data_IF_942724579495
#
_entry.id   IF_942724579495
#
_cell.length_a   1.000
_cell.length_b   1.000
_cell.length_c   1.000
_cell.angle_alpha   90.00
_cell.angle_beta   90.00
_cell.angle_gamma   90.00
#
_symmetry.space_group_name_H-M   'P 1'
#
loop_
_entity.id
_entity.type
_entity.pdbx_description
1 polymer ?
2 polymer ?
#
# COMPACT_ATOMS: atom_id res chain seq x y z
N UNK A 1 -24.12 51.42 -11.61
CA UNK A 1 -24.04 52.66 -10.81
C UNK A 1 -22.62 52.79 -10.26
N UNK A 2 -22.42 52.36 -9.01
CA UNK A 2 -21.12 52.43 -8.36
C UNK A 2 -20.11 51.36 -8.81
N UNK A 3 -20.43 50.64 -9.87
CA UNK A 3 -19.58 49.58 -10.38
C UNK A 3 -18.12 49.95 -10.59
N UNK A 4 -17.86 51.06 -11.28
CA UNK A 4 -16.49 51.44 -11.54
C UNK A 4 -15.75 51.89 -10.29
N UNK A 5 -16.50 52.24 -9.26
CA UNK A 5 -15.90 52.68 -8.02
C UNK A 5 -15.45 51.43 -7.25
N UNK A 6 -16.30 50.40 -7.25
CA UNK A 6 -15.99 49.13 -6.57
C UNK A 6 -14.86 48.44 -7.32
N UNK A 7 -14.81 48.70 -8.62
CA UNK A 7 -13.79 48.15 -9.50
C UNK A 7 -12.43 48.18 -8.83
N UNK A 8 -11.85 49.38 -8.76
CA UNK A 8 -10.54 49.55 -8.15
C UNK A 8 -10.61 49.15 -6.69
N UNK A 9 -11.76 49.42 -6.08
CA UNK A 9 -11.94 49.09 -4.68
C UNK A 9 -11.80 47.59 -4.44
N UNK A 10 -12.08 46.77 -5.46
CA UNK A 10 -11.94 45.32 -5.31
C UNK A 10 -10.59 44.84 -5.84
N UNK A 11 -10.20 45.29 -7.02
CA UNK A 11 -8.91 44.89 -7.58
C UNK A 11 -7.83 45.21 -6.56
N UNK A 12 -8.12 46.21 -5.73
CA UNK A 12 -7.18 46.64 -4.70
C UNK A 12 -6.92 45.54 -3.69
N UNK A 13 -7.85 45.38 -2.76
CA UNK A 13 -7.74 44.38 -1.71
C UNK A 13 -7.53 42.97 -2.23
N UNK A 14 -7.72 42.76 -3.53
CA UNK A 14 -7.53 41.46 -4.14
C UNK A 14 -6.06 41.30 -4.53
N UNK A 15 -5.36 42.43 -4.58
CA UNK A 15 -3.97 42.40 -4.92
C UNK A 15 -3.74 42.16 -6.39
N UNK A 16 -4.63 42.64 -7.25
CA UNK A 16 -4.48 42.46 -8.69
C UNK A 16 -4.41 43.78 -9.45
N UNK A 17 -3.84 43.76 -10.65
CA UNK A 17 -3.71 44.99 -11.45
C UNK A 17 -4.82 45.26 -12.46
N UNK A 18 -5.33 46.49 -12.41
CA UNK A 18 -6.40 46.95 -13.30
C UNK A 18 -5.89 46.94 -14.75
N UNK A 19 -5.72 45.73 -15.29
CA UNK A 19 -5.24 45.53 -16.67
C UNK A 19 -5.33 44.03 -16.92
N UNK A 20 -6.23 43.44 -16.15
CA UNK A 20 -6.55 42.04 -16.17
C UNK A 20 -7.77 42.14 -15.27
N UNK A 21 -8.59 43.12 -15.60
CA UNK A 21 -9.81 43.46 -14.87
C UNK A 21 -10.95 42.46 -14.95
N UNK A 22 -11.76 42.57 -16.00
CA UNK A 22 -12.91 41.70 -16.15
C UNK A 22 -12.66 40.21 -16.30
N UNK A 23 -11.40 39.81 -16.14
CA UNK A 23 -11.02 38.41 -16.25
C UNK A 23 -11.38 37.68 -14.96
N UNK A 24 -12.65 37.29 -14.83
CA UNK A 24 -13.13 36.59 -13.64
C UNK A 24 -12.31 35.38 -13.22
N UNK A 25 -11.96 34.49 -14.17
CA UNK A 25 -11.16 33.33 -13.76
C UNK A 25 -9.85 33.75 -13.12
N UNK A 26 -9.12 34.62 -13.79
CA UNK A 26 -7.85 35.08 -13.25
C UNK A 26 -8.06 35.89 -11.97
N UNK A 27 -9.28 36.40 -11.78
CA UNK A 27 -9.60 37.16 -10.58
C UNK A 27 -9.93 36.18 -9.47
N UNK A 28 -10.48 35.04 -9.85
CA UNK A 28 -10.82 34.01 -8.90
C UNK A 28 -9.52 33.38 -8.42
N UNK A 29 -8.65 33.06 -9.37
CA UNK A 29 -7.35 32.46 -9.04
C UNK A 29 -6.75 33.29 -7.92
N UNK A 30 -6.99 34.58 -8.00
CA UNK A 30 -6.49 35.48 -6.98
C UNK A 30 -7.32 35.34 -5.71
N UNK A 31 -8.57 35.76 -5.76
CA UNK A 31 -9.45 35.68 -4.61
C UNK A 31 -9.20 34.45 -3.77
N UNK A 32 -8.96 33.31 -4.41
CA UNK A 32 -8.71 32.08 -3.66
C UNK A 32 -7.38 32.13 -2.92
N UNK A 33 -6.40 32.78 -3.54
CA UNK A 33 -5.08 32.94 -2.94
C UNK A 33 -5.24 33.70 -1.64
N UNK A 34 -6.01 34.77 -1.69
CA UNK A 34 -6.23 35.59 -0.51
C UNK A 34 -6.92 34.78 0.58
N UNK A 35 -7.42 33.61 0.22
CA UNK A 35 -8.10 32.77 1.21
C UNK A 35 -7.10 31.82 1.85
N UNK A 36 -6.25 31.25 1.01
CA UNK A 36 -5.22 30.32 1.45
C UNK A 36 -4.16 31.10 2.22
N UNK A 37 -4.37 32.40 2.40
CA UNK A 37 -3.43 33.23 3.12
C UNK A 37 -4.07 33.96 4.31
N UNK A 38 -5.39 33.88 4.40
CA UNK A 38 -6.11 34.55 5.50
C UNK A 38 -6.05 33.67 6.73
N UNK A 39 -5.86 34.31 7.88
CA UNK A 39 -5.77 33.60 9.17
C UNK A 39 -6.32 34.57 10.20
N UNK A 40 -7.44 34.24 10.88
CA UNK A 40 -7.94 35.21 11.88
C UNK A 40 -7.01 35.10 13.10
N UNK A 41 -5.71 35.20 12.83
CA UNK A 41 -4.66 35.08 13.83
C UNK A 41 -3.45 35.95 13.44
N UNK A 42 -3.44 36.33 12.17
CA UNK A 42 -2.40 37.18 11.61
C UNK A 42 -3.17 38.36 11.01
N UNK A 43 -4.39 38.06 10.55
CA UNK A 43 -5.25 39.06 9.97
C UNK A 43 -6.56 39.26 10.72
N UNK A 44 -7.03 40.49 10.65
CA UNK A 44 -8.30 40.86 11.26
C UNK A 44 -9.15 41.36 10.09
N UNK A 45 -9.12 40.57 9.01
CA UNK A 45 -9.85 40.88 7.79
C UNK A 45 -11.30 40.41 7.94
N UNK A 46 -11.64 39.88 9.12
CA UNK A 46 -13.00 39.41 9.37
C UNK A 46 -14.02 40.35 8.76
N UNK A 47 -13.60 41.59 8.54
CA UNK A 47 -14.47 42.59 7.92
C UNK A 47 -13.90 42.93 6.54
N UNK A 48 -12.57 43.03 6.46
CA UNK A 48 -11.87 43.34 5.21
C UNK A 48 -11.85 42.13 4.26
N UNK A 49 -12.52 41.04 4.65
CA UNK A 49 -12.59 39.81 3.85
C UNK A 49 -14.06 39.66 3.49
N UNK A 50 -14.91 40.05 4.43
CA UNK A 50 -16.34 39.98 4.22
C UNK A 50 -16.66 40.80 2.97
N UNK A 51 -15.83 41.81 2.70
CA UNK A 51 -16.01 42.67 1.53
C UNK A 51 -15.27 42.04 0.35
N UNK A 52 -14.07 41.54 0.61
CA UNK A 52 -13.25 40.88 -0.39
C UNK A 52 -14.11 39.84 -1.11
N UNK A 53 -15.07 39.29 -0.38
CA UNK A 53 -15.99 38.29 -0.90
C UNK A 53 -17.18 38.93 -1.59
N UNK A 54 -18.02 39.62 -0.82
CA UNK A 54 -19.20 40.28 -1.35
C UNK A 54 -18.98 40.89 -2.74
N UNK A 55 -17.97 41.75 -2.89
CA UNK A 55 -17.73 42.35 -4.20
C UNK A 55 -17.40 41.34 -5.27
N UNK A 56 -16.37 40.53 -5.06
CA UNK A 56 -15.99 39.53 -6.06
C UNK A 56 -17.20 38.75 -6.59
N UNK A 57 -18.05 38.26 -5.68
CA UNK A 57 -19.19 37.52 -6.15
C UNK A 57 -20.06 38.37 -7.08
N UNK A 58 -20.17 39.65 -6.76
CA UNK A 58 -20.98 40.56 -7.56
C UNK A 58 -20.38 40.77 -8.94
N UNK A 59 -19.16 40.28 -9.15
CA UNK A 59 -18.50 40.41 -10.45
C UNK A 59 -18.46 39.07 -11.18
N UNK A 60 -18.56 38.00 -10.41
CA UNK A 60 -18.54 36.66 -10.96
C UNK A 60 -19.93 36.46 -11.58
N UNK A 61 -20.95 36.98 -10.90
CA UNK A 61 -22.32 36.87 -11.35
C UNK A 61 -22.43 37.12 -12.83
N UNK A 62 -21.75 38.15 -13.29
CA UNK A 62 -21.80 38.51 -14.68
C UNK A 62 -21.16 37.49 -15.61
N UNK A 63 -21.04 36.26 -15.15
CA UNK A 63 -20.45 35.24 -15.99
C UNK A 63 -20.87 33.81 -15.63
N UNK A 64 -20.90 33.49 -14.34
CA UNK A 64 -21.23 32.13 -13.95
C UNK A 64 -22.50 31.53 -14.56
N UNK A 65 -23.36 32.34 -15.16
CA UNK A 65 -24.60 31.78 -15.71
C UNK A 65 -24.66 31.45 -17.19
N UNK A 66 -25.63 30.61 -17.51
CA UNK A 66 -25.89 30.19 -18.88
C UNK A 66 -27.16 30.94 -19.21
N UNK A 67 -27.12 31.78 -20.25
CA UNK A 67 -28.29 32.57 -20.60
C UNK A 67 -29.27 31.91 -21.55
N UNK A 68 -30.56 32.17 -21.34
CA UNK A 68 -31.62 31.61 -22.18
C UNK A 68 -31.09 31.80 -23.57
N UNK A 69 -30.80 33.05 -23.97
CA UNK A 69 -30.25 33.10 -25.33
C UNK A 69 -28.82 32.62 -25.02
N UNK A 70 -28.50 31.38 -25.38
CA UNK A 70 -27.20 30.79 -25.04
C UNK A 70 -25.91 31.21 -25.76
N UNK A 71 -25.35 32.34 -25.35
CA UNK A 71 -24.08 32.81 -25.89
C UNK A 71 -23.14 33.04 -24.73
N UNK A 72 -21.85 33.17 -25.03
CA UNK A 72 -20.87 33.37 -23.98
C UNK A 72 -20.33 32.05 -23.49
N UNK A 73 -19.07 32.03 -23.09
CA UNK A 73 -18.46 30.80 -22.61
C UNK A 73 -19.28 30.17 -21.50
N UNK A 74 -19.01 28.90 -21.18
CA UNK A 74 -19.74 28.26 -20.12
C UNK A 74 -18.91 28.33 -18.87
N UNK A 75 -19.57 28.56 -17.72
CA UNK A 75 -18.88 28.68 -16.44
C UNK A 75 -18.37 27.38 -15.85
N UNK A 76 -19.15 26.74 -14.98
CA UNK A 76 -18.71 25.48 -14.36
C UNK A 76 -17.43 25.69 -13.56
N UNK A 77 -17.56 26.12 -12.32
CA UNK A 77 -16.41 26.36 -11.47
C UNK A 77 -16.57 25.61 -10.16
N UNK A 78 -17.47 26.10 -9.32
CA UNK A 78 -17.74 25.49 -8.03
C UNK A 78 -18.82 26.32 -7.35
N UNK A 79 -18.43 27.15 -6.40
CA UNK A 79 -19.39 28.00 -5.70
C UNK A 79 -18.75 28.67 -4.51
N UNK A 80 -18.49 29.96 -4.63
CA UNK A 80 -17.92 30.72 -3.54
C UNK A 80 -19.16 31.28 -2.85
N UNK A 81 -19.58 30.64 -1.74
CA UNK A 81 -20.76 31.05 -0.97
C UNK A 81 -20.57 32.38 -0.28
N UNK A 82 -21.64 33.18 -0.19
CA UNK A 82 -21.52 34.45 0.48
C UNK A 82 -20.90 34.13 1.83
N UNK A 83 -19.80 34.81 2.13
CA UNK A 83 -19.13 34.60 3.40
C UNK A 83 -19.67 35.64 4.38
N UNK A 84 -20.80 35.30 5.01
CA UNK A 84 -21.41 36.21 5.95
C UNK A 84 -20.97 36.06 7.39
N UNK A 85 -21.39 34.97 8.03
CA UNK A 85 -21.06 34.73 9.43
C UNK A 85 -20.17 33.51 9.68
N UNK A 86 -20.56 32.36 9.13
CA UNK A 86 -19.81 31.12 9.29
C UNK A 86 -18.31 31.40 9.54
N UNK A 87 -17.78 30.88 10.65
CA UNK A 87 -16.36 31.05 11.02
C UNK A 87 -15.44 30.69 9.84
N UNK A 88 -14.49 31.56 9.53
CA UNK A 88 -13.59 31.35 8.41
C UNK A 88 -13.04 29.94 8.19
N UNK A 89 -12.67 29.25 9.25
CA UNK A 89 -12.13 27.91 9.06
C UNK A 89 -13.20 26.91 8.63
N UNK A 90 -14.39 27.03 9.21
CA UNK A 90 -15.53 26.16 8.88
C UNK A 90 -15.95 26.40 7.44
N UNK A 91 -15.71 27.61 6.97
CA UNK A 91 -16.05 28.00 5.60
C UNK A 91 -14.96 27.49 4.67
N UNK A 92 -13.73 27.93 4.92
CA UNK A 92 -12.58 27.53 4.12
C UNK A 92 -12.43 26.01 4.05
N UNK A 93 -12.74 25.34 5.15
CA UNK A 93 -12.65 23.89 5.15
C UNK A 93 -13.72 23.38 4.20
N UNK A 94 -14.95 23.77 4.46
CA UNK A 94 -16.07 23.36 3.62
C UNK A 94 -15.69 23.45 2.14
N UNK A 95 -15.40 24.65 1.67
CA UNK A 95 -15.03 24.87 0.27
C UNK A 95 -14.07 23.83 -0.31
N UNK A 96 -12.94 23.57 0.34
CA UNK A 96 -11.98 22.60 -0.20
C UNK A 96 -12.48 21.18 -0.12
N UNK A 97 -13.03 20.85 1.03
CA UNK A 97 -13.56 19.52 1.27
C UNK A 97 -14.46 19.18 0.08
N UNK A 98 -14.79 20.19 -0.72
CA UNK A 98 -15.64 20.01 -1.90
C UNK A 98 -14.83 19.95 -3.20
N UNK A 99 -13.92 20.89 -3.40
CA UNK A 99 -13.14 20.86 -4.61
C UNK A 99 -12.25 19.63 -4.58
N UNK A 100 -12.39 18.83 -3.52
CA UNK A 100 -11.61 17.60 -3.37
C UNK A 100 -12.47 16.36 -3.23
N UNK A 101 -13.79 16.55 -3.17
CA UNK A 101 -14.75 15.46 -3.01
C UNK A 101 -15.15 14.77 -4.33
N UNK A 102 -15.33 13.45 -4.27
CA UNK A 102 -15.71 12.67 -5.45
C UNK A 102 -17.20 12.38 -5.49
N UNK A 103 -17.92 13.06 -6.38
CA UNK A 103 -19.37 12.88 -6.49
C UNK A 103 -19.77 11.87 -7.56
N UNK A 104 -18.90 10.90 -7.80
CA UNK A 104 -19.19 9.87 -8.77
C UNK A 104 -19.78 8.70 -8.02
N UNK A 105 -19.98 7.60 -8.75
CA UNK A 105 -20.49 6.35 -8.23
C UNK A 105 -19.77 5.28 -9.03
N UNK A 106 -19.53 4.13 -8.42
CA UNK A 106 -18.84 3.06 -9.14
C UNK A 106 -19.59 2.70 -10.42
N UNK A 107 -19.00 1.89 -11.29
CA UNK A 107 -19.65 1.48 -12.54
C UNK A 107 -20.53 0.22 -12.42
N UNK A 108 -21.28 -0.08 -13.46
CA UNK A 108 -22.16 -1.27 -13.48
C UNK A 108 -21.44 -2.55 -13.07
N UNK A 109 -20.81 -3.21 -14.05
CA UNK A 109 -20.08 -4.46 -13.79
C UNK A 109 -19.37 -5.03 -15.03
N UNK A 110 -19.01 -6.32 -14.92
CA UNK A 110 -18.30 -7.07 -15.96
C UNK A 110 -18.74 -6.83 -17.41
N UNK A 111 -18.20 -7.65 -18.32
CA UNK A 111 -18.49 -7.52 -19.75
C UNK A 111 -19.53 -8.47 -20.36
N UNK A 112 -19.35 -8.69 -21.66
CA UNK A 112 -20.19 -9.53 -22.50
C UNK A 112 -19.78 -9.07 -23.91
N UNK A 113 -18.80 -9.76 -24.51
CA UNK A 113 -18.30 -9.39 -25.83
C UNK A 113 -18.31 -10.47 -26.92
N UNK A 114 -17.47 -11.50 -26.75
CA UNK A 114 -17.36 -12.58 -27.73
C UNK A 114 -18.69 -13.20 -28.21
N UNK B 1 20.57 -28.08 -15.44
CA UNK B 1 19.26 -27.52 -15.02
C UNK B 1 18.80 -27.92 -13.61
N UNK B 2 17.73 -27.26 -13.17
CA UNK B 2 17.13 -27.51 -11.87
C UNK B 2 15.68 -27.94 -12.13
N UNK B 3 15.54 -29.20 -12.54
CA UNK B 3 14.25 -29.78 -12.83
C UNK B 3 13.46 -30.08 -11.57
N UNK B 4 12.15 -29.98 -11.68
CA UNK B 4 11.27 -30.25 -10.56
C UNK B 4 11.62 -31.66 -10.10
N UNK B 5 12.19 -32.43 -11.01
CA UNK B 5 12.60 -33.79 -10.73
C UNK B 5 13.83 -33.78 -9.83
N UNK B 6 14.85 -33.02 -10.23
CA UNK B 6 16.10 -32.91 -9.48
C UNK B 6 15.81 -32.65 -8.00
N UNK B 7 14.91 -31.71 -7.73
CA UNK B 7 14.55 -31.39 -6.36
C UNK B 7 13.91 -32.59 -5.68
N UNK B 8 12.84 -33.12 -6.26
CA UNK B 8 12.14 -34.27 -5.70
C UNK B 8 13.13 -35.38 -5.34
N UNK B 9 14.24 -35.41 -6.06
CA UNK B 9 15.25 -36.41 -5.82
C UNK B 9 16.05 -36.09 -4.58
N UNK B 10 16.60 -34.88 -4.53
CA UNK B 10 17.40 -34.48 -3.38
C UNK B 10 16.59 -34.60 -2.09
N UNK B 11 15.30 -34.26 -2.15
CA UNK B 11 14.42 -34.33 -0.98
C UNK B 11 14.24 -35.77 -0.51
N UNK B 12 13.97 -36.68 -1.45
CA UNK B 12 13.77 -38.07 -1.13
C UNK B 12 14.99 -38.75 -0.54
N UNK B 13 16.16 -38.41 -1.08
CA UNK B 13 17.43 -38.96 -0.62
C UNK B 13 18.06 -38.15 0.52
N UNK B 14 17.30 -37.18 1.04
CA UNK B 14 17.76 -36.33 2.14
C UNK B 14 17.49 -36.95 3.50
N UNK B 15 18.28 -36.55 4.49
CA UNK B 15 18.14 -37.06 5.85
C UNK B 15 16.98 -36.41 6.59
N UNK B 16 16.44 -37.13 7.56
CA UNK B 16 15.35 -36.61 8.36
C UNK B 16 15.88 -36.18 9.72
N UNK B 17 17.19 -36.33 9.87
CA UNK B 17 17.91 -35.99 11.09
C UNK B 17 18.99 -35.00 10.68
N UNK B 18 19.10 -33.84 11.36
CA UNK B 18 20.10 -32.85 11.01
C UNK B 18 21.50 -33.42 10.75
N UNK B 19 22.18 -32.80 9.79
CA UNK B 19 23.53 -33.19 9.37
C UNK B 19 24.54 -33.10 10.51
N UNK B 20 25.50 -34.01 10.52
CA UNK B 20 26.53 -34.07 11.56
C UNK B 20 27.23 -32.72 11.57
N UNK B 21 27.37 -32.16 10.38
CA UNK B 21 28.01 -30.87 10.22
C UNK B 21 27.10 -29.76 10.71
N UNK B 22 25.80 -29.93 10.49
CA UNK B 22 24.80 -28.94 10.90
C UNK B 22 24.66 -28.95 12.40
N UNK B 23 25.20 -29.99 13.02
CA UNK B 23 25.16 -30.11 14.46
C UNK B 23 26.41 -29.46 15.02
N UNK B 24 27.50 -29.45 14.24
CA UNK B 24 28.71 -28.81 14.71
C UNK B 24 28.28 -27.39 15.06
N UNK B 25 27.44 -26.82 14.21
CA UNK B 25 26.94 -25.47 14.41
C UNK B 25 26.20 -25.31 15.72
N UNK B 26 25.28 -26.24 16.00
CA UNK B 26 24.50 -26.19 17.24
C UNK B 26 25.48 -26.13 18.41
N UNK B 27 26.48 -27.00 18.35
CA UNK B 27 27.48 -27.11 19.40
C UNK B 27 28.47 -25.95 19.49
N UNK B 28 28.35 -24.95 18.63
CA UNK B 28 29.25 -23.79 18.71
C UNK B 28 28.50 -22.56 19.18
N UNK B 29 27.24 -22.75 19.50
CA UNK B 29 26.39 -21.66 19.97
C UNK B 29 26.56 -21.43 21.46
N UNK B 30 26.45 -20.17 21.86
CA UNK B 30 26.59 -19.80 23.27
C UNK B 30 25.63 -20.72 24.02
N UNK B 31 24.46 -20.90 23.45
CA UNK B 31 23.45 -21.76 24.04
C UNK B 31 23.04 -22.72 22.95
N UNK B 32 23.26 -24.01 23.20
CA UNK B 32 22.93 -25.06 22.24
C UNK B 32 21.44 -25.05 21.94
N UNK B 33 21.08 -24.90 20.66
CA UNK B 33 19.67 -24.88 20.27
C UNK B 33 19.08 -26.23 19.84
N UNK B 34 19.88 -27.29 19.87
CA UNK B 34 19.41 -28.62 19.44
C UNK B 34 18.03 -28.93 19.97
N UNK B 35 17.96 -29.40 21.21
CA UNK B 35 16.67 -29.76 21.81
C UNK B 35 15.61 -28.71 21.50
N UNK B 36 16.05 -27.45 21.46
CA UNK B 36 15.18 -26.32 21.17
C UNK B 36 14.52 -26.40 19.81
N UNK B 37 15.33 -26.49 18.77
CA UNK B 37 14.79 -26.54 17.43
C UNK B 37 14.15 -27.89 17.20
N UNK B 38 14.77 -28.93 17.74
CA UNK B 38 14.26 -30.27 17.56
C UNK B 38 12.87 -30.47 18.15
N UNK B 39 12.64 -29.98 19.36
CA UNK B 39 11.33 -30.11 20.00
C UNK B 39 10.30 -29.34 19.19
N UNK B 40 10.74 -28.25 18.58
CA UNK B 40 9.87 -27.42 17.77
C UNK B 40 9.32 -28.29 16.64
N UNK B 41 10.20 -28.74 15.74
CA UNK B 41 9.79 -29.56 14.60
C UNK B 41 8.71 -30.56 14.98
N UNK B 42 8.94 -31.27 16.08
CA UNK B 42 8.00 -32.27 16.57
C UNK B 42 6.65 -31.65 16.91
N UNK B 43 6.66 -30.66 17.80
CA UNK B 43 5.41 -30.00 18.18
C UNK B 43 4.67 -29.49 16.95
N UNK B 44 5.36 -28.71 16.12
CA UNK B 44 4.74 -28.18 14.91
C UNK B 44 4.09 -29.29 14.12
N UNK B 45 4.78 -30.42 14.07
CA UNK B 45 4.29 -31.58 13.34
C UNK B 45 2.83 -31.89 13.51
N UNK B 46 2.42 -32.20 14.74
CA UNK B 46 1.02 -32.53 14.98
C UNK B 46 0.20 -31.38 14.44
N UNK B 47 0.44 -30.20 15.00
CA UNK B 47 -0.28 -28.99 14.61
C UNK B 47 -0.51 -28.89 13.12
N UNK B 48 0.50 -29.24 12.35
CA UNK B 48 0.40 -29.18 10.90
C UNK B 48 -0.39 -30.34 10.33
N UNK B 49 0.08 -31.54 10.63
CA UNK B 49 -0.56 -32.75 10.14
C UNK B 49 -2.08 -32.67 10.31
N UNK B 50 -2.52 -32.19 11.47
CA UNK B 50 -3.95 -32.08 11.78
C UNK B 50 -4.64 -30.90 11.11
N UNK B 51 -4.11 -29.70 11.27
CA UNK B 51 -4.74 -28.55 10.64
C UNK B 51 -4.62 -28.66 9.14
N UNK B 52 -4.11 -29.80 8.69
CA UNK B 52 -3.92 -30.11 7.26
C UNK B 52 -5.08 -31.03 6.87
N UNK B 53 -5.22 -32.12 7.63
CA UNK B 53 -6.27 -33.09 7.39
C UNK B 53 -7.65 -32.40 7.48
N UNK B 54 -7.84 -31.59 8.52
CA UNK B 54 -9.11 -30.89 8.72
C UNK B 54 -9.32 -29.81 7.68
N UNK B 55 -8.86 -30.07 6.46
CA UNK B 55 -9.01 -29.12 5.36
C UNK B 55 -8.85 -29.84 4.04
N UNK B 56 -8.57 -31.13 4.12
CA UNK B 56 -8.41 -31.94 2.93
C UNK B 56 -9.14 -33.27 3.11
N UNK B 57 -10.06 -33.54 2.20
CA UNK B 57 -10.85 -34.76 2.23
C UNK B 57 -10.82 -35.55 3.52
N UNK B 58 -10.44 -36.82 3.42
CA UNK B 58 -10.35 -37.70 4.58
C UNK B 58 -9.59 -38.96 4.18
N UNK B 59 -9.22 -39.76 5.18
CA UNK B 59 -8.50 -40.99 4.91
C UNK B 59 -7.07 -40.82 4.43
N UNK B 60 -6.74 -39.62 3.95
CA UNK B 60 -5.39 -39.34 3.46
C UNK B 60 -4.51 -38.56 4.45
N UNK B 61 -4.06 -39.26 5.48
CA UNK B 61 -3.20 -38.69 6.50
C UNK B 61 -1.77 -39.02 6.07
N UNK B 62 -1.63 -40.09 5.31
CA UNK B 62 -0.33 -40.53 4.83
C UNK B 62 0.32 -39.35 4.12
N UNK B 63 -0.33 -38.83 3.09
CA UNK B 63 0.21 -37.70 2.36
C UNK B 63 0.62 -36.59 3.30
N UNK B 64 -0.22 -36.34 4.29
CA UNK B 64 0.08 -35.31 5.27
C UNK B 64 1.46 -35.51 5.82
N UNK B 65 1.63 -36.59 6.58
CA UNK B 65 2.91 -36.94 7.19
C UNK B 65 4.04 -36.74 6.19
N UNK B 66 3.84 -37.29 5.00
CA UNK B 66 4.79 -37.19 3.91
C UNK B 66 5.22 -35.75 3.66
N UNK B 67 4.25 -34.89 3.35
CA UNK B 67 4.52 -33.48 3.08
C UNK B 67 5.35 -32.80 4.16
N UNK B 68 4.91 -32.91 5.41
CA UNK B 68 5.66 -32.31 6.50
C UNK B 68 7.01 -33.00 6.51
N UNK B 69 7.01 -34.33 6.65
CA UNK B 69 8.26 -35.08 6.68
C UNK B 69 9.21 -34.53 5.65
N UNK B 70 8.76 -34.51 4.40
CA UNK B 70 9.61 -33.98 3.35
C UNK B 70 9.90 -32.52 3.60
N UNK B 71 8.90 -31.77 4.00
CA UNK B 71 9.12 -30.36 4.27
C UNK B 71 10.30 -30.23 5.20
N UNK B 72 10.32 -31.02 6.26
CA UNK B 72 11.38 -30.99 7.27
C UNK B 72 12.77 -31.22 6.71
N UNK B 73 12.93 -32.19 5.82
CA UNK B 73 14.26 -32.41 5.29
C UNK B 73 14.71 -31.13 4.60
N UNK B 74 13.87 -30.57 3.73
CA UNK B 74 14.23 -29.35 3.03
C UNK B 74 14.62 -28.33 4.09
N UNK B 75 13.79 -28.22 5.11
CA UNK B 75 14.01 -27.30 6.23
C UNK B 75 15.46 -27.35 6.70
N UNK B 76 15.87 -28.44 7.35
CA UNK B 76 17.26 -28.56 7.81
C UNK B 76 18.21 -28.26 6.66
N UNK B 77 18.09 -29.01 5.56
CA UNK B 77 18.94 -28.79 4.41
C UNK B 77 19.25 -27.30 4.24
N UNK B 78 18.22 -26.48 4.12
CA UNK B 78 18.48 -25.07 3.93
C UNK B 78 19.30 -24.51 5.08
N UNK B 79 18.71 -24.43 6.26
CA UNK B 79 19.42 -23.93 7.43
C UNK B 79 20.93 -24.13 7.38
N UNK B 80 21.37 -25.33 7.10
CA UNK B 80 22.79 -25.56 7.03
C UNK B 80 23.36 -24.58 6.01
N UNK B 81 22.90 -24.69 4.78
CA UNK B 81 23.36 -23.81 3.72
C UNK B 81 23.29 -22.38 4.16
N UNK B 82 22.14 -22.03 4.74
CA UNK B 82 21.88 -20.70 5.21
C UNK B 82 22.90 -20.31 6.28
N UNK B 83 23.41 -21.30 7.01
CA UNK B 83 24.41 -21.05 8.03
C UNK B 83 25.81 -20.99 7.42
N UNK B 84 26.12 -21.87 6.48
CA UNK B 84 27.43 -21.85 5.85
C UNK B 84 27.59 -20.55 5.09
N UNK B 85 26.51 -20.13 4.43
CA UNK B 85 26.53 -18.90 3.64
C UNK B 85 26.29 -17.76 4.59
N UNK B 86 26.96 -17.82 5.72
CA UNK B 86 26.83 -16.82 6.77
C UNK B 86 28.11 -16.88 7.58
N UNK B 87 28.77 -18.04 7.59
CA UNK B 87 30.03 -18.18 8.30
C UNK B 87 30.95 -17.36 7.44
N UNK B 88 30.97 -17.69 6.14
CA UNK B 88 31.81 -17.01 5.17
C UNK B 88 31.62 -15.50 5.32
N UNK B 89 30.62 -14.95 4.66
CA UNK B 89 30.35 -13.52 4.79
C UNK B 89 30.10 -13.32 6.27
N UNK B 90 30.73 -12.30 6.87
CA UNK B 90 30.51 -12.08 8.28
C UNK B 90 31.14 -13.22 9.11
N UNK B 91 32.44 -13.45 8.91
CA UNK B 91 33.17 -14.52 9.61
C UNK B 91 32.76 -14.61 11.06
N UNK B 92 32.53 -15.84 11.54
CA UNK B 92 32.12 -16.01 12.92
C UNK B 92 31.98 -17.43 13.47
N UNK B 93 31.34 -18.33 12.74
CA UNK B 93 31.18 -19.72 13.21
C UNK B 93 30.37 -19.98 14.49
N UNK B 94 29.77 -18.96 15.11
CA UNK B 94 28.98 -19.18 16.32
C UNK B 94 27.51 -19.34 15.94
N UNK B 95 26.78 -18.22 15.93
CA UNK B 95 25.35 -18.17 15.56
C UNK B 95 24.29 -18.53 16.61
N UNK B 96 24.55 -18.20 17.86
CA UNK B 96 23.57 -18.52 18.89
C UNK B 96 22.30 -17.73 18.71
N UNK B 97 22.44 -16.42 18.57
CA UNK B 97 21.26 -15.56 18.45
C UNK B 97 20.20 -16.10 17.51
N UNK B 98 20.63 -16.32 16.27
CA UNK B 98 19.78 -16.80 15.20
C UNK B 98 19.16 -18.18 15.42
N UNK B 99 20.00 -19.19 15.69
CA UNK B 99 19.50 -20.54 15.83
C UNK B 99 18.60 -20.80 17.03
N UNK B 100 18.49 -19.83 17.92
CA UNK B 100 17.64 -19.97 19.09
C UNK B 100 16.42 -19.11 18.92
N UNK B 101 16.38 -18.38 17.83
CA UNK B 101 15.26 -17.50 17.57
C UNK B 101 14.06 -18.24 17.04
N UNK B 102 13.03 -18.37 17.86
CA UNK B 102 11.82 -19.04 17.46
C UNK B 102 11.36 -18.62 16.06
N UNK B 103 11.04 -17.34 15.86
CA UNK B 103 10.57 -16.91 14.55
C UNK B 103 11.42 -17.35 13.36
N UNK B 104 12.73 -17.37 13.55
CA UNK B 104 13.60 -17.79 12.45
C UNK B 104 13.11 -19.15 11.98
N UNK B 105 13.32 -20.16 12.80
CA UNK B 105 12.91 -21.51 12.46
C UNK B 105 11.47 -21.53 11.97
N UNK B 106 10.60 -20.86 12.73
CA UNK B 106 9.21 -20.82 12.39
C UNK B 106 8.99 -20.32 10.98
N UNK B 107 9.87 -19.48 10.48
CA UNK B 107 9.73 -18.96 9.13
C UNK B 107 10.38 -19.85 8.10
N UNK B 108 11.61 -20.28 8.40
CA UNK B 108 12.35 -21.14 7.49
C UNK B 108 11.53 -22.39 7.21
N UNK B 109 11.12 -23.04 8.30
CA UNK B 109 10.32 -24.25 8.19
C UNK B 109 9.09 -23.98 7.33
N UNK B 110 8.40 -22.88 7.61
CA UNK B 110 7.21 -22.51 6.87
C UNK B 110 7.53 -22.51 5.39
N UNK B 111 8.49 -21.67 5.01
CA UNK B 111 8.88 -21.55 3.61
C UNK B 111 9.15 -22.89 2.92
N UNK B 112 9.81 -23.80 3.61
CA UNK B 112 10.10 -25.11 3.03
C UNK B 112 8.74 -25.73 2.75
N UNK B 113 7.99 -26.01 3.80
CA UNK B 113 6.66 -26.60 3.70
C UNK B 113 5.88 -25.99 2.58
N UNK B 114 6.08 -24.70 2.34
CA UNK B 114 5.39 -24.00 1.26
C UNK B 114 5.96 -24.40 -0.07
N UNK B 115 7.26 -24.62 -0.11
CA UNK B 115 7.94 -25.02 -1.34
C UNK B 115 7.73 -26.52 -1.58
N UNK B 116 7.84 -27.31 -0.53
CA UNK B 116 7.64 -28.74 -0.70
C UNK B 116 6.21 -28.88 -1.16
N UNK B 117 5.32 -28.39 -0.33
CA UNK B 117 3.90 -28.47 -0.59
C UNK B 117 3.51 -27.99 -1.97
N UNK B 118 4.23 -27.00 -2.47
CA UNK B 118 3.90 -26.45 -3.78
C UNK B 118 4.53 -27.11 -4.98
N UNK B 119 5.40 -28.10 -4.79
CA UNK B 119 5.99 -28.77 -5.94
C UNK B 119 5.27 -30.09 -6.14
N UNK B 120 4.94 -30.75 -5.03
CA UNK B 120 4.19 -32.00 -5.07
C UNK B 120 2.76 -31.55 -5.26
N UNK B 121 2.61 -30.23 -5.46
CA UNK B 121 1.31 -29.57 -5.60
C UNK B 121 0.37 -29.84 -6.75
N UNK B 122 0.88 -30.33 -7.89
CA UNK B 122 -0.03 -30.59 -9.01
C UNK B 122 -1.30 -31.29 -8.52
N UNK B 123 -1.14 -32.22 -7.58
CA UNK B 123 -2.27 -32.93 -6.99
C UNK B 123 -2.90 -31.98 -5.96
N UNK B 124 -2.20 -31.78 -4.84
CA UNK B 124 -2.67 -30.87 -3.80
C UNK B 124 -1.76 -30.93 -2.56
N UNK B 132 -10.19 -26.62 -0.48
CA UNK B 132 -9.12 -27.61 -0.35
C UNK B 132 -7.85 -27.24 -1.14
N UNK B 133 -7.44 -25.98 -1.04
CA UNK B 133 -6.23 -25.51 -1.70
C UNK B 133 -5.43 -24.81 -0.60
N UNK B 134 -4.11 -25.01 -0.62
CA UNK B 134 -3.23 -24.44 0.39
C UNK B 134 -2.21 -23.46 -0.16
N UNK B 135 -2.45 -22.91 -1.35
CA UNK B 135 -1.52 -21.94 -1.93
C UNK B 135 -1.18 -20.92 -0.85
N UNK B 136 0.09 -20.54 -0.82
CA UNK B 136 0.65 -19.62 0.17
C UNK B 136 -0.19 -19.16 1.36
N UNK B 137 -0.95 -18.05 1.23
CA UNK B 137 -1.76 -17.56 2.37
C UNK B 137 -1.94 -18.59 3.46
N UNK B 138 -2.34 -19.80 3.05
CA UNK B 138 -2.58 -20.92 3.95
C UNK B 138 -1.52 -21.06 5.04
N UNK B 139 -0.49 -21.83 4.72
CA UNK B 139 0.61 -22.11 5.63
C UNK B 139 0.82 -21.10 6.76
N UNK B 140 0.78 -19.81 6.46
CA UNK B 140 0.97 -18.81 7.50
C UNK B 140 -0.01 -18.92 8.67
N UNK B 141 -1.28 -19.18 8.38
CA UNK B 141 -2.29 -19.30 9.41
C UNK B 141 -2.24 -20.64 10.12
N UNK B 142 -1.48 -21.57 9.56
CA UNK B 142 -1.36 -22.88 10.18
C UNK B 142 -0.26 -22.83 11.23
N UNK B 143 0.91 -22.33 10.85
CA UNK B 143 2.03 -22.24 11.77
C UNK B 143 1.87 -21.07 12.76
N UNK B 144 0.79 -20.30 12.60
CA UNK B 144 0.55 -19.14 13.47
C UNK B 144 1.60 -18.08 13.15
N UNK B 145 2.12 -18.15 11.93
CA UNK B 145 3.17 -17.24 11.46
C UNK B 145 2.64 -15.97 10.82
N UNK B 146 3.25 -14.85 11.19
CA UNK B 146 2.89 -13.53 10.68
C UNK B 146 3.44 -13.26 9.29
N UNK B 147 2.59 -12.74 8.42
CA UNK B 147 3.01 -12.46 7.06
C UNK B 147 4.39 -11.79 7.03
N UNK B 148 4.48 -10.59 7.57
CA UNK B 148 5.74 -9.87 7.55
C UNK B 148 6.94 -10.77 7.81
N UNK B 149 6.99 -11.40 8.99
CA UNK B 149 8.11 -12.27 9.33
C UNK B 149 8.40 -13.31 8.24
N UNK B 150 7.36 -13.94 7.70
CA UNK B 150 7.61 -14.92 6.65
C UNK B 150 8.38 -14.19 5.56
N UNK B 151 7.92 -13.01 5.18
CA UNK B 151 8.58 -12.24 4.14
C UNK B 151 10.11 -12.06 4.37
N UNK B 152 10.50 -11.87 5.62
CA UNK B 152 11.92 -11.66 5.90
C UNK B 152 12.84 -12.77 5.46
N UNK B 153 12.34 -14.00 5.40
CA UNK B 153 13.18 -15.11 5.02
C UNK B 153 13.18 -15.43 3.53
N UNK B 154 12.20 -14.94 2.79
CA UNK B 154 12.09 -15.24 1.34
C UNK B 154 13.33 -15.01 0.47
N UNK B 155 13.82 -13.78 0.42
CA UNK B 155 15.01 -13.49 -0.38
C UNK B 155 16.19 -14.44 -0.05
N UNK B 156 16.56 -14.50 1.24
CA UNK B 156 17.64 -15.33 1.71
C UNK B 156 17.44 -16.80 1.41
N UNK B 157 16.19 -17.23 1.40
CA UNK B 157 15.80 -18.61 1.13
C UNK B 157 16.06 -19.00 -0.32
N UNK B 158 15.55 -18.20 -1.25
CA UNK B 158 15.76 -18.47 -2.68
C UNK B 158 17.25 -18.60 -3.02
N UNK B 159 18.08 -17.83 -2.30
CA UNK B 159 19.51 -17.86 -2.57
C UNK B 159 20.27 -19.01 -1.92
N UNK B 160 19.66 -19.63 -0.91
CA UNK B 160 20.31 -20.72 -0.21
C UNK B 160 19.95 -22.10 -0.74
N UNK B 161 19.28 -22.14 -1.88
CA UNK B 161 18.91 -23.41 -2.50
C UNK B 161 18.97 -23.20 -3.99
N UNK B 162 19.93 -23.86 -4.63
CA UNK B 162 20.07 -23.70 -6.06
C UNK B 162 19.19 -24.68 -6.80
N UNK B 163 18.59 -25.61 -6.07
CA UNK B 163 17.72 -26.62 -6.67
C UNK B 163 16.27 -26.21 -6.75
N UNK B 164 15.99 -24.91 -6.76
CA UNK B 164 14.64 -24.44 -6.88
C UNK B 164 14.37 -24.27 -8.37
N UNK B 165 13.23 -24.76 -8.83
CA UNK B 165 12.91 -24.61 -10.24
C UNK B 165 12.64 -23.14 -10.50
N UNK B 166 12.81 -22.71 -11.75
CA UNK B 166 12.60 -21.32 -12.09
C UNK B 166 11.15 -20.93 -11.75
N UNK B 167 10.25 -21.90 -11.73
CA UNK B 167 8.86 -21.64 -11.42
C UNK B 167 8.73 -21.44 -9.91
N UNK B 168 9.02 -22.51 -9.16
CA UNK B 168 8.98 -22.53 -7.71
C UNK B 168 9.51 -21.24 -7.09
N UNK B 169 10.48 -20.63 -7.76
CA UNK B 169 11.10 -19.38 -7.31
C UNK B 169 10.11 -18.23 -7.49
N UNK B 170 9.54 -18.14 -8.68
CA UNK B 170 8.57 -17.11 -8.98
C UNK B 170 7.40 -17.22 -8.01
N UNK B 171 7.13 -18.44 -7.57
CA UNK B 171 6.03 -18.67 -6.64
C UNK B 171 6.27 -17.94 -5.33
N UNK B 172 7.52 -17.96 -4.89
CA UNK B 172 7.90 -17.30 -3.65
C UNK B 172 8.04 -15.82 -3.90
N UNK B 173 8.49 -15.45 -5.09
CA UNK B 173 8.62 -14.04 -5.41
C UNK B 173 7.24 -13.42 -5.33
N UNK B 174 6.25 -14.14 -5.83
CA UNK B 174 4.87 -13.69 -5.81
C UNK B 174 4.50 -13.50 -4.34
N UNK B 175 4.71 -14.54 -3.55
CA UNK B 175 4.41 -14.49 -2.13
C UNK B 175 5.01 -13.22 -1.56
N UNK B 176 6.31 -13.06 -1.77
CA UNK B 176 6.97 -11.88 -1.25
C UNK B 176 6.25 -10.63 -1.74
N UNK B 177 5.90 -10.61 -3.01
CA UNK B 177 5.22 -9.46 -3.56
C UNK B 177 3.86 -9.25 -2.95
N UNK B 178 3.21 -10.31 -2.53
CA UNK B 178 1.89 -10.18 -1.93
C UNK B 178 1.93 -9.64 -0.50
N UNK B 179 2.96 -10.03 0.23
CA UNK B 179 3.16 -9.56 1.60
C UNK B 179 3.40 -8.04 1.62
N UNK B 180 4.15 -7.55 0.64
CA UNK B 180 4.43 -6.14 0.53
C UNK B 180 3.22 -5.29 0.11
N UNK B 181 2.34 -5.85 -0.70
CA UNK B 181 1.19 -5.07 -1.14
C UNK B 181 0.00 -5.08 -0.18
N UNK B 182 -0.07 -6.05 0.71
CA UNK B 182 -1.21 -6.07 1.61
C UNK B 182 -0.98 -6.82 2.89
N UNK B 183 -0.69 -8.12 2.76
CA UNK B 183 -0.48 -8.98 3.91
C UNK B 183 0.37 -8.34 5.01
N UNK B 184 1.54 -7.81 4.65
CA UNK B 184 2.37 -7.20 5.66
C UNK B 184 1.54 -6.27 6.49
N UNK B 185 0.74 -5.44 5.81
CA UNK B 185 -0.10 -4.43 6.49
C UNK B 185 -1.42 -4.91 7.06
N UNK B 186 -1.53 -6.20 7.37
CA UNK B 186 -2.79 -6.67 7.93
C UNK B 186 -2.97 -6.20 9.35
N UNK B 187 -4.22 -6.09 9.78
CA UNK B 187 -4.49 -5.65 11.14
C UNK B 187 -3.72 -6.50 12.11
N UNK B 188 -3.19 -5.87 13.14
CA UNK B 188 -2.41 -6.59 14.13
C UNK B 188 -1.33 -7.42 13.43
N UNK B 189 -0.35 -6.70 12.88
CA UNK B 189 0.81 -7.27 12.21
C UNK B 189 1.99 -6.47 12.71
N UNK B 190 3.08 -7.12 13.07
CA UNK B 190 4.19 -6.31 13.56
C UNK B 190 4.65 -5.17 12.66
N UNK B 191 4.32 -5.17 11.38
CA UNK B 191 4.81 -4.09 10.52
C UNK B 191 4.58 -2.71 11.10
N UNK B 192 3.43 -2.52 11.74
CA UNK B 192 3.10 -1.23 12.32
C UNK B 192 3.90 -1.03 13.57
N UNK B 193 3.53 -1.75 14.61
CA UNK B 193 4.21 -1.64 15.88
C UNK B 193 5.72 -1.50 15.71
N UNK B 194 6.23 -1.94 14.56
CA UNK B 194 7.65 -1.85 14.29
C UNK B 194 7.98 -0.46 13.79
N UNK B 195 7.25 -0.02 12.77
CA UNK B 195 7.47 1.30 12.19
C UNK B 195 7.50 2.42 13.23
N UNK B 196 6.49 2.46 14.09
CA UNK B 196 6.47 3.47 15.13
C UNK B 196 7.83 3.51 15.79
N UNK B 197 8.21 2.42 16.45
CA UNK B 197 9.49 2.34 17.14
C UNK B 197 10.67 2.90 16.35
N UNK B 198 10.58 2.96 15.03
CA UNK B 198 11.71 3.50 14.27
C UNK B 198 11.65 5.03 14.20
N UNK B 199 10.57 5.60 14.74
CA UNK B 199 10.39 7.05 14.74
C UNK B 199 10.66 7.60 16.15
N UNK B 200 11.21 6.75 17.00
CA UNK B 200 11.55 7.09 18.38
C UNK B 200 12.90 6.50 18.72
N UNK B 201 13.70 6.23 17.69
CA UNK B 201 15.04 5.67 17.83
C UNK B 201 15.54 5.10 16.50
N UNK B 202 15.80 5.98 15.51
CA UNK B 202 16.30 5.55 14.20
C UNK B 202 17.55 4.68 14.24
N UNK B 203 17.92 4.17 13.07
CA UNK B 203 19.09 3.29 12.92
C UNK B 203 18.92 2.05 13.82
N UNK B 204 17.97 1.20 13.42
CA UNK B 204 17.70 -0.02 14.15
C UNK B 204 18.42 -1.13 13.41
N UNK B 205 18.29 -1.13 12.08
CA UNK B 205 18.94 -2.11 11.22
C UNK B 205 18.39 -2.01 9.80
N UNK B 206 19.19 -2.43 8.85
CA UNK B 206 18.75 -2.41 7.47
C UNK B 206 17.74 -3.54 7.35
N UNK B 207 16.46 -3.18 7.41
CA UNK B 207 15.41 -4.20 7.31
C UNK B 207 14.08 -3.56 6.94
N UNK B 208 13.54 -2.77 7.84
CA UNK B 208 12.29 -2.09 7.61
C UNK B 208 12.53 -1.07 6.50
N UNK B 209 13.62 -0.34 6.63
CA UNK B 209 13.99 0.67 5.64
C UNK B 209 14.30 0.00 4.33
N UNK B 210 14.60 -1.29 4.40
CA UNK B 210 14.90 -2.06 3.21
C UNK B 210 13.55 -2.48 2.61
N UNK B 211 12.69 -3.01 3.47
CA UNK B 211 11.34 -3.44 3.10
C UNK B 211 10.72 -2.28 2.35
N UNK B 212 10.71 -1.11 2.99
CA UNK B 212 10.17 0.07 2.35
C UNK B 212 10.79 0.20 0.97
N UNK B 213 12.11 0.09 0.92
CA UNK B 213 12.79 0.20 -0.36
C UNK B 213 12.17 -0.69 -1.41
N UNK B 214 11.94 -1.96 -1.06
CA UNK B 214 11.38 -2.88 -2.02
C UNK B 214 9.94 -2.54 -2.32
N UNK B 215 9.25 -1.93 -1.36
CA UNK B 215 7.86 -1.56 -1.59
C UNK B 215 7.81 -0.51 -2.67
N UNK B 216 8.46 0.63 -2.44
CA UNK B 216 8.45 1.69 -3.43
C UNK B 216 8.72 1.12 -4.80
N UNK B 217 9.74 0.27 -4.89
CA UNK B 217 10.10 -0.35 -6.16
C UNK B 217 8.85 -0.96 -6.78
N UNK B 218 8.02 -1.54 -5.93
CA UNK B 218 6.79 -2.15 -6.39
C UNK B 218 5.78 -1.09 -6.77
N UNK B 219 5.14 -0.50 -5.77
CA UNK B 219 4.14 0.53 -5.99
C UNK B 219 4.44 1.40 -7.19
N UNK B 220 5.53 2.15 -7.13
CA UNK B 220 5.90 3.04 -8.21
C UNK B 220 5.61 2.49 -9.58
N UNK B 221 6.26 1.38 -9.94
CA UNK B 221 6.08 0.79 -11.27
C UNK B 221 4.62 0.63 -11.71
N UNK B 222 3.75 0.30 -10.78
CA UNK B 222 2.33 0.19 -11.09
C UNK B 222 1.90 1.64 -11.36
N UNK B 223 2.16 2.51 -10.39
CA UNK B 223 1.83 3.93 -10.50
C UNK B 223 2.29 4.41 -11.86
N UNK B 224 3.44 3.92 -12.31
CA UNK B 224 3.95 4.32 -13.60
C UNK B 224 3.02 3.77 -14.68
N UNK B 225 2.89 2.46 -14.70
CA UNK B 225 2.05 1.83 -15.69
C UNK B 225 0.80 2.66 -15.91
N UNK B 226 0.04 2.94 -14.85
CA UNK B 226 -1.18 3.74 -14.98
C UNK B 226 -0.94 5.18 -15.44
N UNK B 227 -0.01 5.88 -14.80
CA UNK B 227 0.27 7.27 -15.17
C UNK B 227 0.58 7.48 -16.63
N UNK B 228 1.19 6.49 -17.27
CA UNK B 228 1.51 6.60 -18.68
C UNK B 228 0.24 6.55 -19.51
N UNK B 229 -0.61 5.55 -19.26
CA UNK B 229 -1.86 5.45 -20.01
C UNK B 229 -2.78 6.65 -19.73
N UNK B 230 -3.41 6.62 -18.57
CA UNK B 230 -4.35 7.68 -18.17
C UNK B 230 -3.82 9.09 -17.99
N UNK B 231 -2.53 9.33 -18.25
CA UNK B 231 -1.98 10.67 -18.08
C UNK B 231 -0.82 11.05 -18.99
N UNK B 232 -0.89 10.66 -20.26
CA UNK B 232 0.17 10.96 -21.23
C UNK B 232 0.52 12.46 -21.26
N UNK B 233 -0.50 13.32 -21.37
CA UNK B 233 -0.26 14.77 -21.37
C UNK B 233 0.26 15.14 -19.98
N UNK B 234 0.92 16.30 -19.88
CA UNK B 234 1.51 16.78 -18.63
C UNK B 234 1.88 15.66 -17.64
N UNK B 235 3.06 15.06 -17.83
CA UNK B 235 3.56 13.97 -16.98
C UNK B 235 4.14 14.43 -15.64
N UNK B 236 4.36 15.72 -15.48
CA UNK B 236 4.93 16.25 -14.24
C UNK B 236 4.15 15.79 -13.02
N UNK B 237 2.96 15.23 -13.25
CA UNK B 237 2.10 14.75 -12.17
C UNK B 237 2.55 13.42 -11.61
N UNK B 238 3.13 12.58 -12.46
CA UNK B 238 3.58 11.27 -12.03
C UNK B 238 4.40 11.36 -10.75
N UNK B 239 5.16 12.44 -10.59
CA UNK B 239 5.99 12.60 -9.41
C UNK B 239 5.31 13.29 -8.24
N UNK B 240 4.24 14.01 -8.51
CA UNK B 240 3.51 14.69 -7.45
C UNK B 240 2.56 13.68 -6.78
N UNK B 241 2.19 12.65 -7.53
CA UNK B 241 1.33 11.63 -6.97
C UNK B 241 2.21 10.78 -6.08
N UNK B 242 3.31 10.29 -6.63
CA UNK B 242 4.25 9.45 -5.90
C UNK B 242 4.58 10.04 -4.55
N UNK B 243 4.82 11.34 -4.54
CA UNK B 243 5.14 12.02 -3.29
C UNK B 243 4.00 11.83 -2.29
N UNK B 244 2.78 12.16 -2.71
CA UNK B 244 1.62 12.01 -1.83
C UNK B 244 1.68 10.60 -1.32
N UNK B 245 1.76 9.68 -2.25
CA UNK B 245 1.84 8.26 -1.96
C UNK B 245 2.83 7.96 -0.81
N UNK B 246 4.12 8.20 -1.07
CA UNK B 246 5.18 7.97 -0.09
C UNK B 246 4.79 8.59 1.23
N UNK B 247 4.44 9.86 1.17
CA UNK B 247 4.04 10.56 2.37
C UNK B 247 3.01 9.75 3.14
N UNK B 248 2.08 9.14 2.42
CA UNK B 248 1.05 8.36 3.06
C UNK B 248 1.71 7.19 3.74
N UNK B 249 2.55 6.48 3.00
CA UNK B 249 3.26 5.33 3.55
C UNK B 249 4.12 5.72 4.74
N UNK B 250 4.93 6.76 4.57
CA UNK B 250 5.83 7.24 5.61
C UNK B 250 5.21 7.90 6.83
N UNK B 251 4.38 8.90 6.62
CA UNK B 251 3.78 9.60 7.75
C UNK B 251 2.38 9.19 8.19
N UNK B 252 1.58 8.72 7.25
CA UNK B 252 0.22 8.28 7.56
C UNK B 252 0.07 6.78 7.33
N UNK B 253 1.12 6.01 7.63
CA UNK B 253 1.10 4.57 7.41
C UNK B 253 -0.16 3.90 7.91
N UNK B 254 -0.63 4.30 9.08
CA UNK B 254 -1.83 3.70 9.63
C UNK B 254 -2.94 3.57 8.61
N UNK B 255 -2.90 4.40 7.58
CA UNK B 255 -3.92 4.38 6.56
C UNK B 255 -3.89 3.10 5.74
N UNK B 256 -2.80 2.34 5.86
CA UNK B 256 -2.60 1.08 5.14
C UNK B 256 -3.14 -0.12 5.90
N UNK B 257 -3.41 0.08 7.18
CA UNK B 257 -3.92 -0.97 8.06
C UNK B 257 -5.14 -1.66 7.45
N UNK B 258 -4.96 -2.92 7.07
CA UNK B 258 -6.03 -3.71 6.45
C UNK B 258 -6.43 -3.14 5.10
N UNK B 259 -5.46 -2.53 4.41
CA UNK B 259 -5.75 -1.99 3.10
C UNK B 259 -4.69 -2.46 2.12
N UNK B 260 -4.73 -2.00 0.89
CA UNK B 260 -3.81 -2.49 -0.12
C UNK B 260 -3.04 -1.37 -0.81
N UNK B 261 -1.75 -1.57 -1.03
CA UNK B 261 -0.95 -0.54 -1.69
C UNK B 261 -1.73 0.10 -2.81
N UNK B 262 -2.14 -0.71 -3.76
CA UNK B 262 -2.88 -0.17 -4.87
C UNK B 262 -3.99 0.76 -4.44
N UNK B 263 -4.69 0.40 -3.39
CA UNK B 263 -5.75 1.27 -2.93
C UNK B 263 -5.24 2.69 -2.69
N UNK B 264 -4.06 2.83 -2.07
CA UNK B 264 -3.51 4.16 -1.82
C UNK B 264 -3.05 4.87 -3.08
N UNK B 265 -2.34 4.13 -3.93
CA UNK B 265 -1.88 4.68 -5.18
C UNK B 265 -3.02 5.42 -5.86
N UNK B 266 -4.09 4.68 -6.17
CA UNK B 266 -5.26 5.27 -6.84
C UNK B 266 -5.76 6.56 -6.18
N UNK B 267 -6.08 6.48 -4.89
CA UNK B 267 -6.55 7.65 -4.16
C UNK B 267 -5.58 8.79 -4.27
N UNK B 268 -4.30 8.44 -4.32
CA UNK B 268 -3.28 9.46 -4.47
C UNK B 268 -3.44 10.03 -5.87
N UNK B 269 -3.71 9.14 -6.83
CA UNK B 269 -3.92 9.59 -8.20
C UNK B 269 -5.06 10.60 -8.24
N UNK B 270 -6.23 10.15 -7.81
CA UNK B 270 -7.43 10.99 -7.82
C UNK B 270 -7.25 12.32 -7.09
N UNK B 271 -7.02 12.26 -5.79
CA UNK B 271 -6.85 13.48 -5.00
C UNK B 271 -5.89 14.54 -5.54
N UNK B 272 -4.79 14.12 -6.16
CA UNK B 272 -3.82 15.05 -6.72
C UNK B 272 -4.34 15.63 -8.02
N UNK B 273 -5.00 14.81 -8.83
CA UNK B 273 -5.56 15.32 -10.06
C UNK B 273 -6.75 16.18 -9.73
N UNK B 274 -7.23 16.11 -8.49
CA UNK B 274 -8.38 16.91 -8.13
C UNK B 274 -8.10 18.29 -7.59
N UNK B 275 -6.92 18.51 -7.03
CA UNK B 275 -6.61 19.83 -6.51
C UNK B 275 -5.97 20.64 -7.60
N UNK B 276 -5.58 19.96 -8.67
CA UNK B 276 -4.97 20.63 -9.80
C UNK B 276 -5.99 20.84 -10.91
N UNK B 277 -7.22 20.40 -10.66
CA UNK B 277 -8.31 20.52 -11.63
C UNK B 277 -7.94 19.75 -12.88
N UNK B 278 -8.02 18.43 -12.80
CA UNK B 278 -7.65 17.61 -13.92
C UNK B 278 -8.68 16.53 -14.27
N UNK B 279 -8.84 16.36 -15.58
CA UNK B 279 -9.73 15.40 -16.23
C UNK B 279 -9.77 13.95 -15.75
N UNK B 280 -9.11 13.62 -14.65
CA UNK B 280 -9.11 12.23 -14.22
C UNK B 280 -10.26 11.83 -13.31
N UNK B 281 -11.14 10.99 -13.84
CA UNK B 281 -12.32 10.50 -13.11
C UNK B 281 -12.00 9.13 -12.52
N UNK B 282 -12.36 8.95 -11.27
CA UNK B 282 -12.12 7.71 -10.56
C UNK B 282 -12.61 6.54 -11.40
N UNK B 283 -13.61 6.83 -12.23
CA UNK B 283 -14.20 5.85 -13.13
C UNK B 283 -13.09 5.18 -13.95
N UNK B 284 -12.35 5.99 -14.71
CA UNK B 284 -11.27 5.47 -15.54
C UNK B 284 -10.11 4.90 -14.71
N UNK B 285 -9.73 5.59 -13.65
CA UNK B 285 -8.65 5.13 -12.78
C UNK B 285 -8.89 3.65 -12.44
N UNK B 286 -10.08 3.35 -11.93
CA UNK B 286 -10.42 1.99 -11.58
C UNK B 286 -10.54 1.15 -12.83
N UNK B 287 -11.01 1.75 -13.92
CA UNK B 287 -11.15 1.01 -15.18
C UNK B 287 -9.78 0.47 -15.58
N UNK B 288 -8.81 1.36 -15.65
CA UNK B 288 -7.45 0.99 -16.03
C UNK B 288 -6.86 -0.02 -15.07
N UNK B 289 -7.03 0.25 -13.79
CA UNK B 289 -6.47 -0.61 -12.76
C UNK B 289 -6.69 -2.09 -13.00
N UNK B 290 -7.73 -2.47 -13.74
CA UNK B 290 -8.00 -3.89 -13.97
C UNK B 290 -6.99 -4.54 -14.90
N UNK B 291 -6.44 -3.77 -15.82
CA UNK B 291 -5.49 -4.32 -16.76
C UNK B 291 -4.15 -4.74 -16.19
N UNK B 292 -3.83 -4.28 -14.98
CA UNK B 292 -2.56 -4.63 -14.34
C UNK B 292 -2.59 -6.13 -13.98
N UNK B 293 -1.56 -6.87 -14.40
CA UNK B 293 -1.31 -8.31 -14.23
C UNK B 293 -1.43 -8.92 -12.82
N UNK B 294 -2.52 -8.64 -12.13
CA UNK B 294 -2.69 -9.18 -10.80
C UNK B 294 -3.94 -8.63 -10.17
N UNK B 295 -4.16 -7.34 -10.36
CA UNK B 295 -5.31 -6.66 -9.80
C UNK B 295 -6.56 -7.51 -9.88
N UNK B 296 -7.46 -7.29 -8.94
CA UNK B 296 -8.72 -8.00 -8.86
C UNK B 296 -9.78 -6.97 -8.58
N UNK B 297 -10.91 -7.06 -9.27
CA UNK B 297 -12.00 -6.11 -9.04
C UNK B 297 -12.21 -5.96 -7.52
N UNK B 298 -12.01 -7.07 -6.82
CA UNK B 298 -12.17 -7.11 -5.36
C UNK B 298 -11.35 -6.02 -4.66
N UNK B 299 -10.27 -5.56 -5.28
CA UNK B 299 -9.40 -4.55 -4.67
C UNK B 299 -9.99 -3.17 -4.56
N UNK B 300 -10.86 -2.79 -5.51
CA UNK B 300 -11.44 -1.47 -5.44
C UNK B 300 -12.93 -1.48 -5.16
N UNK B 301 -13.51 -2.68 -5.02
CA UNK B 301 -14.93 -2.82 -4.72
C UNK B 301 -15.09 -3.02 -3.21
N UNK B 302 -14.15 -3.74 -2.61
CA UNK B 302 -14.20 -4.00 -1.17
C UNK B 302 -13.00 -3.31 -0.53
N UNK B 303 -13.23 -2.18 0.13
CA UNK B 303 -12.16 -1.44 0.80
C UNK B 303 -12.56 -1.18 2.26
N UNK B 304 -11.68 -1.52 3.20
CA UNK B 304 -11.95 -1.30 4.61
C UNK B 304 -12.31 0.18 4.84
N UNK B 305 -13.19 0.46 5.78
CA UNK B 305 -13.59 1.84 6.06
C UNK B 305 -13.46 2.12 7.55
N UNK B 306 -14.49 1.73 8.29
CA UNK B 306 -14.54 1.95 9.74
C UNK B 306 -14.08 0.70 10.49
N UNK B 307 -15.02 -0.10 10.98
CA UNK B 307 -14.65 -1.32 11.70
C UNK B 307 -14.55 -2.36 10.60
N UNK B 308 -15.09 -3.53 10.85
CA UNK B 308 -15.08 -4.59 9.86
C UNK B 308 -16.12 -4.28 8.78
N UNK B 309 -16.21 -3.01 8.40
CA UNK B 309 -17.17 -2.56 7.38
C UNK B 309 -16.45 -2.14 6.12
N UNK B 310 -16.70 -2.82 5.01
CA UNK B 310 -16.06 -2.47 3.75
C UNK B 310 -17.06 -1.85 2.80
N UNK B 311 -16.62 -0.89 2.00
CA UNK B 311 -17.49 -0.25 1.01
C UNK B 311 -16.69 -0.08 -0.27
N UNK B 312 -17.04 0.92 -1.08
CA UNK B 312 -16.35 1.18 -2.35
C UNK B 312 -15.20 2.19 -2.25
N UNK B 313 -14.09 1.91 -2.94
CA UNK B 313 -12.93 2.79 -2.93
C UNK B 313 -13.30 4.25 -2.76
N UNK B 314 -14.34 4.66 -3.50
CA UNK B 314 -14.83 6.02 -3.46
C UNK B 314 -15.16 6.38 -2.03
N UNK B 315 -15.93 5.54 -1.36
CA UNK B 315 -16.29 5.83 0.02
C UNK B 315 -15.01 5.95 0.84
N UNK B 316 -14.08 5.04 0.62
CA UNK B 316 -12.82 5.08 1.36
C UNK B 316 -12.19 6.43 1.16
N UNK B 317 -12.29 6.92 -0.06
CA UNK B 317 -11.72 8.19 -0.38
C UNK B 317 -12.36 9.34 0.38
N UNK B 318 -13.63 9.61 0.11
CA UNK B 318 -14.34 10.73 0.74
C UNK B 318 -14.47 10.65 2.26
N UNK B 319 -14.55 9.44 2.80
CA UNK B 319 -14.71 9.28 4.24
C UNK B 319 -13.42 9.09 5.03
N UNK B 320 -12.36 8.69 4.34
CA UNK B 320 -11.10 8.46 5.03
C UNK B 320 -9.92 9.15 4.34
N UNK B 321 -9.52 8.69 3.17
CA UNK B 321 -8.39 9.31 2.49
C UNK B 321 -8.51 10.82 2.47
N UNK B 322 -9.38 11.31 1.60
CA UNK B 322 -9.60 12.72 1.45
C UNK B 322 -9.60 13.45 2.78
N UNK B 323 -10.20 12.87 3.80
CA UNK B 323 -10.26 13.52 5.12
C UNK B 323 -8.96 13.52 5.89
N UNK B 324 -8.21 12.42 5.84
CA UNK B 324 -6.97 12.31 6.59
C UNK B 324 -5.83 13.19 6.06
N UNK B 325 -5.40 12.94 4.82
CA UNK B 325 -4.33 13.75 4.27
C UNK B 325 -4.88 14.88 3.42
N UNK B 326 -5.94 15.49 3.93
CA UNK B 326 -6.62 16.61 3.27
C UNK B 326 -5.64 17.77 3.26
N UNK B 327 -5.25 18.20 4.45
CA UNK B 327 -4.31 19.30 4.60
C UNK B 327 -3.07 19.11 3.75
N UNK B 328 -2.52 17.90 3.70
CA UNK B 328 -1.33 17.70 2.90
C UNK B 328 -1.57 17.94 1.43
N UNK B 329 -2.78 17.72 0.97
CA UNK B 329 -3.09 17.92 -0.44
C UNK B 329 -3.35 19.38 -0.77
N UNK B 330 -4.19 20.04 0.01
CA UNK B 330 -4.52 21.44 -0.24
C UNK B 330 -3.34 22.36 -0.52
N UNK B 331 -2.13 21.92 -0.18
CA UNK B 331 -0.99 22.77 -0.46
C UNK B 331 -0.34 22.38 -1.78
N UNK B 332 -1.20 22.11 -2.77
CA UNK B 332 -0.77 21.74 -4.12
C UNK B 332 -1.66 22.44 -5.12
N UNK B 333 -2.83 22.87 -4.65
CA UNK B 333 -3.80 23.56 -5.48
C UNK B 333 -3.17 24.66 -6.33
#
# INVERSE_FOLDING_TARGET
SHMREESLQLMDLLGLERSAWGNIPLMRKAYLKKCKEFHPDKGGDEEKMKKMNTLYKKMEDGVKYAHQPDFGGFWDATEIPTYGTDEWEQWWNAFNEENLFCSEEMPSSDDEAT
MNTIQQLMMILNSASDQPSENLISYFNNCTVNPKESILKRVKDIGYIFKEKFAKAVGAGCVAIGSQRYKLGVRLYYRVMESMLKSEEERLSIQNFSKLLNDNIFHMSLLACALEVVMATYSRSTSQNLDSGTDLSFPWILNVLNLKAFDFYKVIESFIKAEGNLTREMIKHLERCEHRIMESLAWLSDSPLFDLIKQSKLVPRGSTSLSLFYKKVYRLAYLRLNTLCERLLSEHPELEHIIWTLFQHTLQNEYELMRDRHLDQIMMCSMYGICKVKNIDLKFKIIVTAYKDLPHAVQETFKRVLIKEEEYDSIIVFYNSVFMQRLKTNILQYA
#
